data_IF_951618140490
#
_entry.id   IF_951618140490
#
_cell.length_a   1.000
_cell.length_b   1.000
_cell.length_c   1.000
_cell.angle_alpha   90.00
_cell.angle_beta   90.00
_cell.angle_gamma   90.00
#
_symmetry.space_group_name_H-M   'P 1'
#
loop_
_entity.id
_entity.type
_entity.pdbx_description
1 polymer ?
#
# COMPACT_ATOMS: atom_id res chain seq x y z
N UNK A 1 33.05 71.78 -12.01
CA UNK A 1 33.37 70.37 -11.94
C UNK A 1 32.23 69.72 -11.34
N UNK A 2 30.83 70.53 -11.36
CA UNK A 2 29.47 69.19 -11.01
C UNK A 2 28.42 69.54 -11.89
N UNK A 3 28.54 68.92 -13.00
CA UNK A 3 27.82 68.66 -14.12
C UNK A 3 28.23 67.42 -15.16
N UNK A 4 29.54 66.68 -14.58
CA UNK A 4 29.70 65.19 -14.58
C UNK A 4 29.10 64.27 -13.87
N UNK A 5 28.65 64.21 -12.66
CA UNK A 5 27.69 63.04 -11.97
C UNK A 5 26.79 63.00 -12.22
N UNK A 6 25.83 63.98 -12.80
CA UNK A 6 24.46 63.53 -12.85
C UNK A 6 24.16 62.58 -14.00
N UNK A 7 25.22 62.13 -14.97
CA UNK A 7 24.66 61.63 -15.89
C UNK A 7 24.97 60.37 -15.98
N UNK A 8 25.82 59.74 -14.86
CA UNK A 8 25.97 58.61 -14.62
C UNK A 8 25.07 57.61 -13.65
N UNK A 9 24.66 58.69 -12.61
CA UNK A 9 23.29 57.97 -11.73
C UNK A 9 21.98 57.60 -12.62
N UNK A 10 21.73 58.55 -13.72
CA UNK A 10 20.69 58.08 -14.64
C UNK A 10 20.69 56.65 -15.73
N UNK A 11 21.68 56.55 -16.00
CA UNK A 11 21.57 55.23 -16.56
C UNK A 11 22.14 54.08 -15.66
N UNK A 12 22.06 54.12 -14.66
CA UNK A 12 22.09 52.74 -13.46
C UNK A 12 20.92 52.68 -12.96
N UNK A 13 20.04 53.30 -13.14
CA UNK A 13 18.22 53.30 -12.48
C UNK A 13 17.64 52.60 -13.82
N UNK A 14 18.01 52.84 -15.00
CA UNK A 14 17.28 52.34 -16.00
C UNK A 14 17.69 50.79 -16.58
N UNK A 15 18.84 50.48 -15.90
CA UNK A 15 19.45 48.85 -16.03
C UNK A 15 19.09 47.54 -14.89
N UNK A 16 18.31 48.59 -13.68
CA UNK A 16 17.76 47.49 -13.19
C UNK A 16 16.59 46.75 -12.93
N UNK A 17 15.92 47.50 -13.38
CA UNK A 17 14.25 47.04 -14.05
C UNK A 17 14.04 45.67 -14.67
N UNK A 18 15.29 45.73 -16.18
CA UNK A 18 15.05 44.96 -16.76
C UNK A 18 16.02 43.49 -16.20
N UNK A 19 16.80 43.29 -15.63
CA UNK A 19 17.76 42.37 -15.08
C UNK A 19 17.07 42.09 -14.16
N UNK A 20 16.54 42.67 -13.13
CA UNK A 20 15.99 42.08 -12.22
C UNK A 20 14.56 41.19 -12.92
N UNK A 21 13.04 41.96 -13.98
CA UNK A 21 12.80 41.22 -14.77
C UNK A 21 12.83 40.21 -15.34
N UNK A 22 13.87 40.21 -15.93
CA UNK A 22 14.93 38.92 -16.33
C UNK A 22 15.16 37.79 -15.28
N UNK A 23 15.78 38.23 -14.51
CA UNK A 23 15.61 36.87 -13.38
C UNK A 23 14.39 37.22 -12.11
N UNK A 24 13.23 37.42 -12.40
CA UNK A 24 11.85 37.18 -11.34
C UNK A 24 11.04 36.65 -12.29
N UNK A 25 11.13 36.49 -13.93
CA UNK A 25 10.39 35.55 -14.74
C UNK A 25 11.16 34.51 -15.51
N UNK A 26 11.95 34.42 -14.52
CA UNK A 26 12.35 32.12 -14.32
C UNK A 26 11.07 32.54 -13.55
N UNK A 27 9.82 32.55 -13.99
CA UNK A 27 8.57 31.78 -13.26
C UNK A 27 9.14 30.62 -13.15
N UNK A 28 9.51 29.67 -11.97
CA UNK A 28 9.32 28.24 -12.02
C UNK A 28 8.25 27.83 -12.29
N UNK A 29 8.56 27.87 -13.94
CA UNK A 29 7.25 26.38 -14.63
C UNK A 29 7.27 25.38 -13.64
N UNK A 30 6.43 25.60 -12.57
CA UNK A 30 6.49 23.73 -11.66
C UNK A 30 6.30 22.67 -12.73
N UNK A 31 6.94 22.01 -12.95
CA UNK A 31 6.72 20.85 -13.93
C UNK A 31 4.90 20.52 -13.96
N UNK A 32 4.76 19.99 -14.95
CA UNK A 32 3.18 19.60 -15.03
C UNK A 32 2.99 18.37 -13.94
N UNK A 33 1.75 18.05 -13.37
CA UNK A 33 1.95 17.41 -12.26
C UNK A 33 1.50 15.99 -12.87
N UNK A 34 2.22 14.84 -12.74
CA UNK A 34 2.17 13.95 -13.02
C UNK A 34 1.97 13.07 -12.16
N UNK A 35 1.01 12.19 -12.54
CA UNK A 35 -0.40 11.15 -12.06
C UNK A 35 0.10 9.81 -12.36
N UNK A 36 0.71 8.93 -11.19
CA UNK A 36 1.58 7.69 -11.82
C UNK A 36 0.91 6.56 -10.61
N UNK A 37 0.86 5.55 -10.76
CA UNK A 37 0.00 4.40 -10.32
C UNK A 37 0.77 2.99 -10.51
N UNK A 38 0.89 2.23 -9.41
CA UNK A 38 0.93 0.82 -9.23
C UNK A 38 -0.01 -0.13 -9.00
N UNK A 39 -0.55 -1.02 -9.53
CA UNK A 39 -1.54 -1.83 -9.52
C UNK A 39 -1.39 -3.30 -9.61
N UNK A 40 -1.36 -3.78 -7.98
CA UNK A 40 -0.91 -5.38 -7.69
C UNK A 40 -1.99 -6.32 -7.42
N UNK A 41 -2.25 -7.31 -8.64
CA UNK A 41 -3.48 -7.75 -8.58
C UNK A 41 -2.92 -9.58 -8.52
N UNK A 42 -3.37 -10.36 -7.35
CA UNK A 42 -3.05 -11.80 -7.24
C UNK A 42 -3.62 -12.96 -7.37
N UNK A 43 -4.14 -13.78 -7.75
CA UNK A 43 -5.12 -14.85 -7.49
C UNK A 43 -4.21 -16.00 -7.08
N UNK A 44 -3.07 -16.37 -7.18
CA UNK A 44 -2.20 -17.66 -6.67
C UNK A 44 -2.65 -18.85 -7.65
N UNK A 45 -3.13 -18.73 -8.58
CA UNK A 45 -3.46 -19.76 -9.42
C UNK A 45 -2.83 -20.70 -9.31
N UNK A 46 -3.73 -22.03 -9.11
CA UNK A 46 -3.29 -23.39 -8.85
C UNK A 46 -2.56 -24.05 -7.72
N UNK A 47 -2.61 -23.02 -6.39
CA UNK A 47 -2.07 -23.14 -4.87
C UNK A 47 -3.41 -23.51 -4.04
N UNK A 48 -3.08 -23.53 -2.62
CA UNK A 48 -4.29 -23.55 -1.71
C UNK A 48 -4.75 -22.20 -1.65
N UNK A 49 -4.49 -21.61 -1.90
CA UNK A 49 -4.63 -19.70 -1.87
C UNK A 49 -5.01 -19.50 -2.93
N UNK A 50 -5.53 -20.15 -3.94
CA UNK A 50 -6.13 -19.30 -5.01
C UNK A 50 -7.48 -18.53 -4.49
N UNK A 51 -7.30 -17.67 -5.06
CA UNK A 51 -8.25 -16.46 -5.35
C UNK A 51 -8.48 -15.96 -6.80
N UNK A 52 -9.87 -15.22 -7.00
CA UNK A 52 -10.06 -15.21 -8.45
C UNK A 52 -10.64 -13.99 -8.83
N UNK A 53 -10.94 -12.95 -7.66
CA UNK A 53 -11.20 -11.44 -8.20
C UNK A 53 -10.18 -10.40 -8.03
N UNK A 54 -8.73 -10.78 -7.65
CA UNK A 54 -7.82 -9.73 -7.18
C UNK A 54 -7.65 -9.09 -8.95
N UNK A 55 -7.25 -9.95 -10.07
CA UNK A 55 -6.53 -9.60 -11.58
C UNK A 55 -7.77 -8.59 -12.08
N UNK A 56 -8.96 -8.82 -11.64
CA UNK A 56 -10.58 -8.38 -11.95
C UNK A 56 -10.54 -6.92 -11.37
N UNK A 57 -10.49 -6.64 -9.88
CA UNK A 57 -10.08 -5.31 -9.49
C UNK A 57 -9.34 -4.25 -9.82
N UNK A 58 -7.70 -5.06 -9.82
CA UNK A 58 -6.69 -4.07 -10.47
C UNK A 58 -7.12 -3.42 -11.87
N UNK A 59 -7.50 -4.58 -12.84
CA UNK A 59 -7.90 -3.90 -14.17
C UNK A 59 -9.28 -3.19 -14.27
N UNK A 60 -10.56 -3.24 -13.56
CA UNK A 60 -11.46 -1.99 -13.31
C UNK A 60 -10.48 -1.05 -12.14
N UNK A 61 -10.00 -0.78 -11.80
CA UNK A 61 -9.00 0.22 -11.09
C UNK A 61 -8.01 0.62 -12.00
N UNK A 62 -7.62 0.55 -12.94
CA UNK A 62 -6.67 0.97 -14.17
C UNK A 62 -7.99 1.63 -14.90
N UNK A 63 -8.87 1.33 -15.30
CA UNK A 63 -9.69 1.68 -16.33
C UNK A 63 -10.35 3.36 -15.23
N UNK A 64 -10.65 2.91 -14.60
CA UNK A 64 -11.33 4.10 -13.58
C UNK A 64 -9.98 5.36 -13.51
N UNK A 65 -8.73 4.70 -13.24
CA UNK A 65 -7.90 5.82 -13.09
C UNK A 65 -7.68 6.52 -14.26
N UNK A 66 -7.33 6.01 -15.14
CA UNK A 66 -7.52 6.38 -16.66
C UNK A 66 -8.82 7.41 -16.96
N UNK A 67 -9.88 6.87 -16.92
CA UNK A 67 -11.31 7.29 -17.57
C UNK A 67 -11.80 8.52 -16.36
N UNK A 68 -11.59 8.21 -15.43
CA UNK A 68 -12.03 9.01 -14.48
C UNK A 68 -11.11 10.12 -14.02
N UNK A 69 -9.81 9.77 -13.42
CA UNK A 69 -8.99 10.47 -13.30
C UNK A 69 -7.78 11.05 -14.03
N UNK A 70 -7.69 10.81 -14.80
CA UNK A 70 -6.73 11.47 -16.12
C UNK A 70 -5.15 10.31 -15.71
N UNK A 71 -5.44 9.60 -15.44
CA UNK A 71 -3.86 9.15 -15.41
C UNK A 71 -3.37 8.39 -16.68
N UNK A 72 -2.59 8.93 -17.31
CA UNK A 72 -2.05 8.53 -18.55
C UNK A 72 -1.76 6.67 -18.17
N UNK A 73 -2.28 5.79 -19.08
CA UNK A 73 -1.71 4.39 -19.53
C UNK A 73 0.25 4.50 -18.79
N UNK A 74 0.63 4.81 -19.95
CA UNK A 74 2.14 5.09 -19.77
C UNK A 74 2.82 5.26 -18.37
N UNK A 75 2.39 5.81 -17.41
CA UNK A 75 1.94 5.72 -15.87
C UNK A 75 1.72 5.26 -15.18
N UNK A 76 0.97 4.19 -15.26
CA UNK A 76 0.27 2.75 -14.78
C UNK A 76 1.04 1.88 -14.92
N UNK A 77 1.77 1.22 -14.16
CA UNK A 77 2.44 -0.10 -13.57
C UNK A 77 1.80 -1.23 -13.26
N UNK A 78 1.52 -2.27 -13.94
CA UNK A 78 0.76 -3.35 -13.58
C UNK A 78 1.41 -4.21 -13.63
N UNK A 79 0.89 -5.42 -12.34
CA UNK A 79 1.65 -6.47 -11.63
C UNK A 79 0.77 -7.47 -11.65
N UNK A 80 0.40 -8.62 -12.72
CA UNK A 80 -0.47 -9.35 -12.63
C UNK A 80 0.13 -10.85 -12.43
N UNK A 81 -0.43 -11.95 -12.04
CA UNK A 81 0.53 -13.30 -11.69
C UNK A 81 -0.24 -14.14 -13.36
N UNK A 82 -1.82 -13.55 -13.77
CA UNK A 82 -2.23 -14.93 -13.99
C UNK A 82 -1.72 -14.42 -15.46
N UNK A 83 -1.24 -13.04 -16.30
CA UNK A 83 -0.32 -13.32 -17.65
C UNK A 83 1.32 -13.10 -17.40
N UNK A 84 1.78 -13.84 -18.32
CA UNK A 84 2.58 -14.21 -17.94
C UNK A 84 3.80 -13.33 -18.91
N UNK A 85 2.52 -12.97 -19.87
CA UNK A 85 3.64 -11.77 -20.42
C UNK A 85 3.92 -10.13 -19.89
N UNK A 86 3.12 -9.96 -18.82
CA UNK A 86 3.24 -9.19 -17.80
C UNK A 86 4.28 -9.05 -16.36
N UNK A 87 4.71 -8.41 -15.81
CA UNK A 87 5.51 -8.81 -14.30
C UNK A 87 4.79 -9.15 -13.85
N UNK A 88 5.61 -10.14 -13.21
CA UNK A 88 4.82 -10.88 -11.95
C UNK A 88 4.88 -10.23 -10.93
N UNK A 89 3.87 -10.63 -9.99
CA UNK A 89 4.20 -9.87 -8.64
C UNK A 89 4.87 -10.64 -7.26
N UNK A 90 5.63 -10.45 -8.08
CA UNK A 90 6.91 -11.72 -6.38
C UNK A 90 7.72 -10.03 -5.78
N UNK A 91 8.22 -10.65 -4.55
CA UNK A 91 8.52 -9.76 -3.60
C UNK A 91 8.91 -8.94 -4.30
N UNK A 92 10.47 -9.26 -5.02
CA UNK A 92 11.36 -8.65 -5.63
C UNK A 92 10.44 -7.49 -6.67
N UNK A 93 9.72 -7.74 -7.13
CA UNK A 93 9.01 -7.26 -8.48
C UNK A 93 8.43 -5.78 -7.61
N UNK A 94 7.11 -6.44 -6.79
CA UNK A 94 6.69 -5.37 -6.02
C UNK A 94 7.26 -3.97 -5.65
N UNK A 95 8.77 -4.85 -4.41
CA UNK A 95 9.16 -3.51 -4.01
C UNK A 95 10.25 -2.90 -4.84
N UNK A 96 10.79 -3.28 -5.95
CA UNK A 96 11.18 -2.49 -7.32
C UNK A 96 9.72 -1.36 -7.86
N UNK A 97 8.52 -1.88 -8.14
CA UNK A 97 7.81 -0.85 -8.61
C UNK A 97 7.51 -0.23 -7.52
N UNK A 98 7.37 -0.34 -6.31
CA UNK A 98 7.16 0.89 -5.21
C UNK A 98 8.05 2.05 -5.11
N UNK A 99 9.45 1.10 -5.03
CA UNK A 99 10.30 1.74 -5.27
C UNK A 99 10.77 2.92 -6.61
N UNK A 100 10.52 2.44 -7.83
CA UNK A 100 10.28 3.56 -8.85
C UNK A 100 9.37 4.36 -8.81
N UNK A 101 8.16 4.01 -8.06
CA UNK A 101 6.59 4.89 -8.08
C UNK A 101 7.10 5.91 -7.26
N UNK A 102 7.87 6.20 -5.89
CA UNK A 102 8.18 7.42 -5.61
C UNK A 102 9.54 7.59 -5.65
N UNK A 103 10.59 6.67 -6.30
CA UNK A 103 12.10 7.85 -6.68
C UNK A 103 11.69 8.82 -7.72
N UNK A 104 10.38 8.32 -8.68
CA UNK A 104 10.18 8.90 -9.80
C UNK A 104 9.54 10.64 -9.56
N UNK A 105 9.14 10.31 -7.90
CA UNK A 105 7.66 11.30 -8.30
C UNK A 105 8.55 13.00 -8.05
N UNK A 106 7.93 13.98 -8.10
CA UNK A 106 8.41 14.93 -8.14
C UNK A 106 7.55 15.97 -7.00
N UNK A 107 7.31 16.94 -6.46
CA UNK A 107 6.53 17.66 -5.43
C UNK A 107 5.45 18.13 -6.50
N UNK A 108 3.94 18.38 -5.87
CA UNK A 108 3.14 17.96 -6.32
C UNK A 108 2.44 16.92 -6.76
N UNK A 109 3.27 16.05 -7.29
CA UNK A 109 2.63 14.53 -8.22
C UNK A 109 1.86 13.91 -7.15
N UNK A 110 0.51 12.95 -8.15
CA UNK A 110 -0.21 12.36 -7.43
C UNK A 110 0.02 10.85 -7.55
N UNK A 111 0.36 10.14 -6.58
CA UNK A 111 0.70 8.78 -6.52
C UNK A 111 -0.30 7.54 -5.86
N UNK A 112 -0.76 6.59 -6.75
CA UNK A 112 -1.69 5.64 -6.45
C UNK A 112 -1.01 4.38 -6.49
N UNK A 113 -1.99 3.47 -5.14
CA UNK A 113 -0.98 2.51 -4.95
C UNK A 113 -2.19 1.19 -4.79
N UNK A 114 -2.50 0.62 -5.28
CA UNK A 114 -3.67 -0.59 -5.43
C UNK A 114 -3.38 -1.89 -5.19
N UNK A 115 -3.17 -2.64 -3.99
CA UNK A 115 -2.82 -4.14 -4.06
C UNK A 115 -4.10 -4.72 -3.89
N UNK A 116 -4.64 -5.34 -4.58
CA UNK A 116 -5.89 -6.66 -4.31
C UNK A 116 -4.95 -8.34 -4.03
N UNK A 117 -5.32 -8.80 -3.17
CA UNK A 117 -4.20 -10.64 -3.07
C UNK A 117 -4.59 -10.55 -1.67
N UNK A 118 -3.54 -11.51 -1.08
CA UNK A 118 -3.57 -12.04 0.30
C UNK A 118 -2.83 -11.27 1.25
N UNK A 119 -3.52 -11.32 2.48
CA UNK A 119 -2.60 -10.52 3.52
C UNK A 119 -2.50 -11.75 4.54
N UNK A 120 -0.97 -12.13 5.54
CA UNK A 120 -1.05 -12.80 6.48
C UNK A 120 -0.12 -12.40 7.76
N UNK A 121 -0.78 -12.47 8.84
CA UNK A 121 0.11 -12.08 10.36
C UNK A 121 1.65 -13.50 10.27
N UNK A 122 2.57 -12.99 10.25
CA UNK A 122 3.72 -13.70 11.06
C UNK A 122 4.07 -13.48 12.32
N UNK A 123 4.60 -14.39 13.12
CA UNK A 123 4.83 -14.05 14.74
C UNK A 123 6.15 -13.28 14.53
N UNK A 124 6.17 -12.47 15.33
CA UNK A 124 6.98 -11.82 15.91
C UNK A 124 8.09 -12.50 16.48
N UNK A 125 9.25 -12.50 16.54
CA UNK A 125 10.71 -13.90 16.51
C UNK A 125 11.79 -12.70 17.12
N UNK A 126 11.34 -11.55 17.76
CA UNK A 126 12.73 -11.13 19.14
C UNK A 126 11.96 -9.95 19.58
N UNK A 127 11.71 -9.84 21.15
CA UNK A 127 11.86 -8.86 21.66
C UNK A 127 10.94 -7.57 22.10
N UNK A 128 10.48 -7.23 20.64
CA UNK A 128 10.04 -6.04 19.91
C UNK A 128 8.47 -6.29 20.83
N UNK A 129 7.66 -5.33 21.30
CA UNK A 129 6.36 -5.68 21.89
C UNK A 129 5.85 -4.57 20.26
N UNK A 130 5.22 -5.40 19.29
CA UNK A 130 4.54 -4.19 17.94
C UNK A 130 3.21 -4.02 19.24
N UNK A 131 2.16 -3.41 18.82
CA UNK A 131 1.16 -2.99 19.46
C UNK A 131 -0.21 -3.99 19.32
N UNK A 132 0.31 -4.98 18.73
CA UNK A 132 -0.55 -6.34 18.20
C UNK A 132 -0.04 -7.72 18.05
N UNK A 133 1.08 -7.75 18.49
CA UNK A 133 1.74 -9.31 18.60
C UNK A 133 2.47 -9.90 17.18
N UNK A 134 2.72 -9.29 16.19
CA UNK A 134 2.53 -9.77 14.76
C UNK A 134 3.08 -8.68 13.93
N UNK A 135 3.39 -9.01 12.77
CA UNK A 135 4.15 -8.68 11.52
C UNK A 135 3.25 -8.69 10.43
N UNK A 136 2.27 -7.47 10.13
CA UNK A 136 1.30 -7.63 9.12
C UNK A 136 1.43 -7.89 8.04
N UNK A 137 1.52 -8.86 6.78
CA UNK A 137 2.40 -8.55 5.93
C UNK A 137 1.12 -8.76 4.69
N UNK A 138 1.64 -7.90 3.03
CA UNK A 138 1.07 -8.59 1.91
C UNK A 138 1.79 -9.69 1.37
N UNK A 139 1.34 -10.48 0.88
CA UNK A 139 1.60 -11.95 -0.08
C UNK A 139 2.13 -11.80 -1.45
N UNK A 140 3.09 -11.50 -1.75
CA UNK A 140 3.36 -11.87 -3.36
C UNK A 140 3.32 -13.04 -3.43
N UNK A 141 3.55 -13.64 -4.81
CA UNK A 141 3.13 -14.40 -5.91
C UNK A 141 4.06 -16.07 -5.29
N UNK A 142 5.20 -15.45 -5.18
CA UNK A 142 6.31 -16.24 -4.93
C UNK A 142 6.32 -16.32 -3.28
N UNK A 143 5.62 -15.96 -2.09
CA UNK A 143 5.48 -16.07 -1.07
C UNK A 143 7.14 -14.99 -0.53
N UNK A 144 7.01 -14.29 -0.86
CA UNK A 144 8.58 -13.71 -0.58
C UNK A 144 7.73 -12.47 0.15
N UNK A 145 6.87 -12.42 1.18
CA UNK A 145 6.15 -11.69 1.97
C UNK A 145 6.69 -9.82 2.18
N UNK A 146 6.34 -9.00 2.20
CA UNK A 146 6.32 -7.92 2.02
C UNK A 146 5.72 -7.30 3.65
N UNK A 147 6.19 -7.25 4.74
CA UNK A 147 6.12 -6.36 6.03
C UNK A 147 5.25 -4.91 5.91
N UNK A 148 4.16 -4.70 6.78
CA UNK A 148 3.89 -3.48 6.71
C UNK A 148 4.54 -1.97 6.76
N UNK A 149 5.53 -2.36 7.22
CA UNK A 149 6.69 -0.89 8.15
C UNK A 149 7.28 -0.88 6.45
N UNK A 150 7.50 -2.00 5.78
CA UNK A 150 8.59 -2.20 4.61
C UNK A 150 7.80 -0.83 3.30
N UNK A 151 6.74 -1.21 3.72
CA UNK A 151 6.00 -0.51 2.08
C UNK A 151 5.66 0.79 2.96
N UNK A 152 5.71 1.46 4.42
CA UNK A 152 5.77 2.28 4.99
C UNK A 152 7.47 2.73 4.63
N UNK A 153 8.40 2.60 4.57
CA UNK A 153 9.71 3.13 4.40
C UNK A 153 9.75 3.27 3.19
N UNK A 154 9.38 2.67 2.05
CA UNK A 154 9.64 3.12 0.64
C UNK A 154 8.52 4.15 0.94
N UNK A 155 7.12 4.37 1.17
CA UNK A 155 6.32 5.47 0.39
C UNK A 155 6.64 6.25 1.36
N UNK A 156 7.02 6.76 3.02
CA UNK A 156 8.09 7.48 3.21
C UNK A 156 8.84 8.73 2.91
N UNK A 157 10.04 7.98 1.68
CA UNK A 157 10.39 8.51 0.67
C UNK A 157 10.30 9.36 -0.04
N UNK A 158 8.45 9.85 -0.37
CA UNK A 158 7.97 10.58 -1.42
C UNK A 158 8.50 11.73 -1.17
N UNK A 159 8.19 12.83 -1.93
CA UNK A 159 8.24 14.03 -1.78
C UNK A 159 7.23 14.84 -0.74
N UNK A 160 7.51 15.57 0.34
CA UNK A 160 6.66 16.14 0.87
C UNK A 160 4.98 17.12 0.34
N UNK A 161 5.45 17.53 -0.86
CA UNK A 161 4.03 17.75 -1.90
C UNK A 161 3.29 16.87 -2.53
N UNK A 162 3.99 15.69 -2.61
CA UNK A 162 2.99 14.60 -3.12
C UNK A 162 1.66 14.03 -1.98
N UNK A 163 1.00 14.06 -3.13
CA UNK A 163 -0.19 13.22 -2.63
C UNK A 163 0.09 11.21 -3.11
N UNK A 164 0.35 10.98 -1.61
CA UNK A 164 -0.19 9.17 -2.33
C UNK A 164 -1.37 8.90 -1.45
N UNK A 165 -2.12 8.11 -2.33
CA UNK A 165 -3.25 7.12 -1.72
C UNK A 165 -3.08 5.70 -1.97
N UNK A 166 -3.05 4.98 -0.67
CA UNK A 166 -2.79 3.00 -1.45
C UNK A 166 -4.61 2.72 -0.78
N UNK A 167 -4.82 1.69 -1.58
CA UNK A 167 -5.88 1.32 -1.37
C UNK A 167 -5.63 0.05 -0.80
N UNK A 168 -5.77 -0.95 -0.17
CA UNK A 168 -5.58 -2.17 -0.26
C UNK A 168 -6.10 -3.16 0.21
N UNK A 169 -7.03 -4.07 -0.66
CA UNK A 169 -8.20 -5.03 -0.22
C UNK A 169 -7.66 -6.44 -0.20
N UNK A 170 -7.33 -6.28 1.04
CA UNK A 170 -6.17 -7.25 1.47
C UNK A 170 -6.83 -6.96 3.55
N UNK A 171 -6.58 -8.56 3.84
CA UNK A 171 -6.81 -8.65 5.47
C UNK A 171 -5.35 -8.33 6.26
N UNK A 172 -5.33 -7.91 7.28
CA UNK A 172 -4.49 -7.41 8.26
C UNK A 172 -3.55 -6.20 7.39
N UNK A 173 -4.26 -5.22 6.88
CA UNK A 173 -3.76 -4.39 6.04
C UNK A 173 -3.81 -2.43 7.10
N UNK A 174 -4.14 -3.36 8.36
CA UNK A 174 -4.46 -2.05 9.41
C UNK A 174 -3.25 -1.17 9.45
N UNK A 175 -2.25 -2.31 9.71
CA UNK A 175 -0.18 -1.37 10.02
C UNK A 175 0.24 -1.29 8.92
N UNK A 176 -0.19 -0.97 7.63
CA UNK A 176 0.48 -0.12 6.40
C UNK A 176 0.42 1.08 6.86
N UNK A 177 0.32 2.00 7.39
CA UNK A 177 0.52 3.33 7.93
C UNK A 177 -0.23 3.63 9.50
N UNK A 178 0.87 2.94 10.56
CA UNK A 178 0.75 3.40 11.47
C UNK A 178 1.52 4.52 12.50
N UNK A 179 1.64 5.52 11.40
CA UNK A 179 2.26 6.95 11.86
C UNK A 179 0.43 7.80 11.68
N UNK A 180 -0.08 6.97 10.64
CA UNK A 180 -1.56 7.52 10.28
C UNK A 180 -2.39 7.71 11.14
N UNK A 181 -3.30 8.70 11.74
CA UNK A 181 -4.20 8.68 12.76
C UNK A 181 -5.50 8.00 12.32
N UNK A 182 -6.21 6.82 12.55
CA UNK A 182 -7.23 6.25 12.13
C UNK A 182 -8.24 6.97 12.55
N UNK A 183 -8.59 7.33 11.20
CA UNK A 183 -9.64 8.15 11.11
C UNK A 183 -11.42 7.58 11.08
N UNK A 184 -11.33 6.59 10.12
CA UNK A 184 -12.25 5.74 10.66
C UNK A 184 -11.99 4.03 10.77
N UNK A 185 -12.49 3.38 11.92
CA UNK A 185 -12.24 1.87 12.26
C UNK A 185 -12.46 2.35 13.88
N UNK A 186 -11.75 0.89 14.01
CA UNK A 186 -12.33 0.34 15.81
C UNK A 186 -10.68 -0.59 16.23
N UNK A 187 -9.97 -0.39 15.48
CA UNK A 187 -8.27 -0.63 15.95
C UNK A 187 -8.33 -0.43 16.69
N UNK A 188 -8.22 1.40 17.43
CA UNK A 188 -7.77 1.46 18.87
C UNK A 188 -8.64 0.67 20.20
N UNK A 189 -9.35 -0.15 20.23
CA UNK A 189 -10.17 -0.62 20.83
C UNK A 189 -9.43 -2.17 21.32
N UNK A 190 -8.28 -1.77 22.39
CA UNK A 190 -7.54 -2.53 22.96
C UNK A 190 -8.41 -4.06 23.42
N UNK A 191 -7.98 -5.30 22.58
CA UNK A 191 -8.83 -5.88 23.19
C UNK A 191 -8.72 -6.31 24.89
N UNK A 192 -9.56 -6.67 25.40
CA UNK A 192 -9.35 -6.75 26.57
C UNK A 192 -8.99 -8.59 26.87
N UNK A 193 -7.80 -8.43 27.80
CA UNK A 193 -7.36 -9.66 27.83
C UNK A 193 -8.43 -10.47 28.40
N UNK A 194 -8.55 -10.90 27.21
CA UNK A 194 -10.19 -12.45 27.44
C UNK A 194 -10.82 -12.63 26.37
N UNK A 195 -10.85 -12.12 25.41
CA UNK A 195 -11.56 -12.46 24.27
C UNK A 195 -10.85 -13.44 23.64
N UNK A 196 -11.24 -15.23 23.28
CA UNK A 196 -11.27 -15.79 22.27
C UNK A 196 -11.20 -15.05 21.00
N UNK A 197 -9.79 -15.09 20.30
CA UNK A 197 -9.93 -14.68 18.61
C UNK A 197 -10.99 -15.92 17.84
N UNK A 198 -12.05 -15.02 17.74
CA UNK A 198 -13.22 -16.08 17.02
C UNK A 198 -12.35 -16.90 15.81
N UNK A 199 -12.64 -17.94 15.30
CA UNK A 199 -12.42 -18.82 14.22
C UNK A 199 -12.71 -17.89 13.26
N UNK A 200 -12.82 -17.30 12.34
CA UNK A 200 -12.35 -16.50 11.15
C UNK A 200 -12.88 -17.47 9.92
N UNK A 201 -14.16 -17.69 9.70
CA UNK A 201 -14.42 -18.51 8.39
C UNK A 201 -13.69 -18.34 7.08
N UNK A 202 -12.99 -19.25 6.73
CA UNK A 202 -12.01 -18.90 5.34
C UNK A 202 -12.91 -18.52 4.06
N UNK A 203 -13.90 -19.46 4.29
CA UNK A 203 -14.80 -19.05 3.20
C UNK A 203 -16.72 -19.50 3.84
N UNK A 204 -17.33 -19.13 2.67
CA UNK A 204 -18.81 -18.80 3.03
C UNK A 204 -20.10 -19.03 1.70
N UNK A 205 -20.72 -19.50 1.77
CA UNK A 205 -21.69 -19.43 0.60
C UNK A 205 -23.01 -18.63 0.82
N UNK A 206 -23.63 -17.84 0.25
CA UNK A 206 -24.83 -16.82 -0.16
C UNK A 206 -25.78 -17.12 -1.16
N UNK A 207 -26.70 -17.54 -1.26
CA UNK A 207 -27.23 -17.90 -2.53
C UNK A 207 -26.32 -18.65 -3.44
N UNK A 208 -26.40 -18.10 -4.50
CA UNK A 208 -25.38 -18.65 -5.31
C UNK A 208 -24.05 -17.82 -5.64
N UNK A 209 -23.48 -17.39 -4.49
CA UNK A 209 -22.20 -16.38 -4.06
C UNK A 209 -21.46 -17.26 -3.33
N UNK A 210 -20.01 -17.54 -3.84
CA UNK A 210 -18.93 -17.93 -2.97
C UNK A 210 -17.69 -17.02 -2.69
N UNK A 211 -18.41 -16.91 -0.97
CA UNK A 211 -16.82 -15.78 -0.85
C UNK A 211 -16.10 -16.56 -0.21
N UNK A 212 -14.56 -16.28 -0.64
CA UNK A 212 -13.33 -16.46 0.00
C UNK A 212 -12.91 -15.68 1.12
N UNK A 213 -12.17 -16.04 1.53
CA UNK A 213 -11.53 -15.07 2.50
C UNK A 213 -10.33 -14.35 2.10
N UNK A 214 -9.63 -13.48 1.98
CA UNK A 214 -8.70 -12.76 1.58
C UNK A 214 -7.26 -13.02 2.56
N UNK A 215 -7.67 -13.63 4.08
CA UNK A 215 -6.66 -14.03 5.07
C UNK A 215 -5.82 -15.26 4.52
N UNK A 216 -4.89 -15.05 4.52
CA UNK A 216 -4.12 -16.38 4.62
C UNK A 216 -3.69 -17.03 5.42
N UNK A 217 -4.42 -17.76 6.05
CA UNK A 217 -3.99 -18.78 7.47
C UNK A 217 -2.18 -18.81 7.30
N UNK A 218 -1.42 -18.99 8.33
CA UNK A 218 0.07 -19.29 8.29
C UNK A 218 0.38 -20.58 7.52
N UNK A 219 -0.56 -21.75 8.17
CA UNK A 219 0.15 -22.55 7.55
C UNK A 219 -0.21 -23.14 6.36
N UNK A 220 -1.01 -22.51 5.85
CA UNK A 220 -1.36 -22.36 4.16
C UNK A 220 0.02 -21.83 3.28
N UNK A 221 0.37 -20.69 3.74
CA UNK A 221 1.30 -19.67 3.80
C UNK A 221 2.70 -21.15 3.28
N UNK A 222 3.14 -21.35 4.93
CA UNK A 222 3.86 -22.23 4.72
C UNK A 222 3.70 -23.49 3.59
N UNK A 223 2.87 -24.07 3.48
CA UNK A 223 2.73 -24.73 2.53
C UNK A 223 2.82 -24.48 0.65
N UNK A 224 2.32 -23.14 1.03
CA UNK A 224 2.91 -22.74 -0.44
C UNK A 224 4.11 -22.33 -0.53
N UNK A 225 5.08 -22.10 0.32
CA UNK A 225 6.10 -21.88 0.37
C UNK A 225 6.73 -23.26 0.18
N UNK A 226 6.62 -24.18 1.03
CA UNK A 226 7.17 -25.56 0.42
C UNK A 226 7.42 -26.02 -0.72
N UNK A 227 5.71 -25.63 -1.43
CA UNK A 227 5.41 -25.97 -3.21
C UNK A 227 6.50 -24.96 -3.59
N UNK A 228 6.97 -23.92 -3.83
CA UNK A 228 7.54 -22.88 -4.23
C UNK A 228 8.69 -23.57 -4.47
N UNK A 229 9.59 -23.43 -2.95
CA UNK A 229 11.08 -23.67 -2.56
C UNK A 229 11.48 -25.27 -3.31
N UNK A 230 10.46 -25.62 -2.81
CA UNK A 230 10.78 -27.38 -3.17
C UNK A 230 11.71 -27.82 -1.36
N UNK A 231 11.31 -27.21 -0.51
CA UNK A 231 12.04 -27.34 0.65
C UNK A 231 10.74 -28.02 1.47
N UNK A 232 10.99 -29.50 2.52
CA UNK A 232 9.73 -29.80 3.14
C UNK A 232 9.85 -29.70 4.58
N UNK A 233 10.73 -28.89 5.38
CA UNK A 233 11.32 -28.83 6.70
C UNK A 233 11.03 -27.49 7.16
N UNK A 234 10.22 -26.60 6.51
CA UNK A 234 9.81 -25.24 6.68
C UNK A 234 8.59 -25.57 7.55
N UNK A 235 8.93 -24.97 8.83
CA UNK A 235 7.95 -25.38 10.02
C UNK A 235 7.92 -22.98 10.51
N UNK A 236 6.62 -23.51 11.69
CA UNK A 236 7.07 -21.70 12.54
C UNK A 236 8.67 -22.15 12.97
N UNK A 237 9.31 -20.80 13.22
CA UNK A 237 10.63 -20.51 13.86
C UNK A 237 11.94 -20.60 13.34
N UNK A 238 11.54 -21.38 11.24
CA UNK A 238 12.40 -20.99 10.67
C UNK A 238 11.98 -20.72 9.01
N UNK A 239 10.64 -19.81 9.68
CA UNK A 239 10.34 -19.28 8.22
C UNK A 239 11.29 -18.05 7.31
N UNK A 240 11.79 -17.24 8.30
CA UNK A 240 12.55 -15.92 7.97
C UNK A 240 13.85 -16.37 7.26
N UNK A 241 14.42 -17.75 8.19
CA UNK A 241 15.97 -17.68 7.72
C UNK A 241 15.41 -18.40 6.35
N UNK A 242 14.49 -19.41 6.02
CA UNK A 242 13.88 -19.96 4.91
C UNK A 242 13.67 -19.06 3.92
N UNK A 243 13.11 -17.98 4.08
CA UNK A 243 13.19 -16.80 2.99
C UNK A 243 14.53 -16.56 2.62
N UNK A 244 15.29 -16.18 3.46
CA UNK A 244 16.88 -15.53 3.11
C UNK A 244 17.48 -16.35 2.28
N UNK A 245 17.68 -17.90 2.44
CA UNK A 245 17.98 -18.73 2.06
C UNK A 245 17.46 -19.12 0.97
N UNK A 246 16.69 -18.64 -0.07
CA UNK A 246 15.54 -18.68 -0.94
C UNK A 246 16.01 -17.47 -1.89
N UNK A 247 15.75 -16.28 -1.50
CA UNK A 247 15.87 -15.19 -2.03
C UNK A 247 17.18 -14.10 -1.77
N UNK A 248 17.93 -14.44 -0.32
CA UNK A 248 19.40 -14.08 -0.85
C UNK A 248 18.89 -12.16 -0.25
N UNK A 249 19.33 -11.58 -1.42
CA UNK A 249 19.23 -10.06 -1.77
C UNK A 249 17.98 -9.65 -1.99
N UNK A 250 17.07 -10.31 -2.38
CA UNK A 250 15.70 -10.15 -2.68
C UNK A 250 15.17 -10.56 -1.75
N UNK A 251 15.66 -10.98 -0.68
CA UNK A 251 14.39 -11.12 0.71
C UNK A 251 14.25 -9.78 1.19
N UNK A 252 12.85 -9.80 1.79
CA UNK A 252 12.84 -8.76 2.68
C UNK A 252 13.83 -7.53 3.78
N UNK A 253 14.06 -6.33 3.45
CA UNK A 253 15.14 -5.53 4.30
C UNK A 253 14.90 -6.36 6.01
N UNK A 254 13.76 -6.64 7.01
CA UNK A 254 13.36 -7.12 7.89
C UNK A 254 14.24 -8.35 8.40
N UNK A 255 13.87 -9.38 6.89
CA UNK A 255 14.80 -10.83 6.83
C UNK A 255 16.08 -10.55 7.07
N UNK A 256 16.68 -9.67 5.82
CA UNK A 256 18.35 -9.33 5.89
C UNK A 256 18.71 -8.52 7.49
N UNK A 257 18.19 -8.12 7.99
CA UNK A 257 18.14 -7.82 9.13
C UNK A 257 17.86 -8.50 10.97
N UNK A 258 17.27 -9.35 10.33
CA UNK A 258 17.03 -10.34 11.22
C UNK A 258 18.33 -11.64 11.46
N UNK A 259 18.54 -12.14 9.85
CA UNK A 259 20.03 -12.48 10.08
C UNK A 259 21.34 -11.76 10.09
N UNK A 260 21.29 -10.70 10.26
CA UNK A 260 22.33 -9.65 10.33
C UNK A 260 22.57 -9.54 12.06
N UNK A 261 21.32 -9.47 12.75
CA UNK A 261 21.43 -10.05 13.95
C UNK A 261 22.13 -11.48 14.76
N UNK A 262 21.28 -12.42 13.76
CA UNK A 262 21.61 -14.02 14.17
C UNK A 262 22.91 -14.13 14.05
N UNK A 263 23.55 -13.88 13.07
CA UNK A 263 25.01 -13.99 12.50
C UNK A 263 26.04 -13.09 13.98
N UNK A 264 25.26 -11.47 14.67
CA UNK A 264 26.00 -10.93 15.25
C UNK A 264 26.04 -11.21 16.74
N UNK A 265 24.72 -12.05 17.13
CA UNK A 265 24.47 -12.86 18.62
C UNK A 265 25.52 -13.68 18.80
N UNK A 266 25.92 -14.15 17.51
CA UNK A 266 27.08 -15.34 17.95
C UNK A 266 28.79 -14.55 18.24
N UNK A 267 28.68 -13.16 18.16
CA UNK A 267 29.89 -12.21 18.50
C UNK A 267 29.52 -11.35 19.32
N UNK A 268 28.08 -11.32 20.03
CA UNK A 268 28.44 -10.67 21.57
C UNK A 268 28.21 -9.15 21.55
N UNK A 269 27.74 -8.45 20.28
CA UNK A 269 27.08 -7.02 20.37
C UNK A 269 25.77 -6.81 20.08
N UNK A 270 24.96 -6.22 21.12
CA UNK A 270 23.53 -5.60 20.66
C UNK A 270 23.61 -3.98 20.12
N UNK A 271 23.19 -4.19 18.82
CA UNK A 271 22.45 -3.14 18.03
C UNK A 271 21.25 -2.11 18.87
N UNK A 272 21.98 -0.98 19.26
CA UNK A 272 20.71 -0.14 19.96
C UNK A 272 19.91 0.55 18.90
N UNK A 273 18.58 0.25 19.52
CA UNK A 273 17.24 0.80 18.82
C UNK A 273 17.71 2.44 18.24
N UNK A 274 17.53 2.72 16.54
CA UNK A 274 17.27 3.57 16.35
C UNK A 274 16.18 4.08 16.20
N UNK A 275 15.74 4.85 16.77
CA UNK A 275 14.36 5.40 17.17
C UNK A 275 14.55 6.71 16.06
N UNK A 276 14.17 6.23 14.47
CA UNK A 276 13.71 7.54 13.52
C UNK A 276 12.71 7.68 14.46
N UNK A 277 12.81 9.08 14.11
CA UNK A 277 11.62 10.26 14.53
C UNK A 277 10.67 9.63 13.79
N UNK A 278 9.55 9.54 14.57
CA UNK A 278 8.07 9.71 12.94
C UNK A 278 8.04 10.34 12.12
N UNK A 279 8.40 10.10 10.90
CA UNK A 279 8.01 11.00 9.90
C UNK A 279 6.88 11.43 9.93
N UNK A 280 6.81 12.72 9.00
CA UNK A 280 5.51 12.95 9.00
C UNK A 280 4.46 12.44 8.09
N UNK A 281 3.03 12.45 8.01
CA UNK A 281 2.10 11.78 7.70
C UNK A 281 1.77 12.28 6.21
N UNK A 282 2.09 11.69 5.14
CA UNK A 282 2.95 11.78 3.86
C UNK A 282 1.63 11.32 2.85
N UNK A 283 0.46 9.78 4.07
CA UNK A 283 0.14 8.85 3.05
C UNK A 283 -1.69 8.95 3.13
N UNK A 284 -2.30 8.63 2.68
CA UNK A 284 -3.95 7.64 2.58
C UNK A 284 -3.88 6.59 2.52
N UNK A 285 -3.97 5.54 3.19
CA UNK A 285 -4.55 4.30 3.34
C UNK A 285 -5.76 4.09 3.78
N UNK A 286 -6.55 3.16 2.41
CA UNK A 286 -7.59 2.54 2.88
C UNK A 286 -7.79 0.92 2.73
N UNK A 287 -8.18 0.71 3.70
CA UNK A 287 -8.10 -0.72 3.94
C UNK A 287 -9.26 -1.47 3.99
N UNK A 288 -9.11 -2.65 3.26
CA UNK A 288 -10.40 -3.85 3.11
C UNK A 288 -11.39 -3.96 4.08
N UNK A 289 -10.41 -4.10 5.53
CA UNK A 289 -10.85 -4.46 6.42
C UNK A 289 -10.69 -4.23 7.61
N UNK A 290 -11.21 -4.57 8.63
CA UNK A 290 -9.94 -3.86 10.31
C UNK A 290 -9.19 -5.27 10.46
N UNK A 291 -8.65 -5.10 11.36
CA UNK A 291 -7.24 -6.14 12.22
C UNK A 291 -8.42 -7.38 12.67
N UNK A 292 -9.62 -7.49 12.85
CA UNK A 292 -10.38 -8.76 13.60
C UNK A 292 -11.22 -9.17 12.63
N UNK A 293 -11.39 -8.72 11.22
CA UNK A 293 -12.13 -8.96 9.89
C UNK A 293 -11.39 -9.28 8.88
N UNK A 294 -12.60 -9.77 7.98
CA UNK A 294 -11.82 -10.35 6.51
C UNK A 294 -12.42 -9.46 5.40
N UNK A 295 -11.74 -9.77 4.69
CA UNK A 295 -12.11 -9.21 3.27
C UNK A 295 -12.56 -10.10 2.02
N UNK A 296 -13.68 -10.02 1.45
CA UNK A 296 -14.23 -11.08 0.33
C UNK A 296 -13.61 -11.02 -0.78
N UNK A 297 -13.23 -12.25 -1.44
CA UNK A 297 -13.30 -12.80 -2.36
C UNK A 297 -14.08 -13.71 -3.30
N UNK A 298 -15.28 -12.25 -3.84
CA UNK A 298 -16.42 -13.03 -4.38
C UNK A 298 -16.74 -13.52 -5.65
N UNK A 299 -16.97 -14.85 -5.90
CA UNK A 299 -17.52 -15.76 -6.73
C UNK A 299 -19.22 -15.73 -7.14
N UNK A 300 -19.07 -15.37 -8.46
CA UNK A 300 -20.59 -15.77 -8.94
C UNK A 300 -20.06 -16.64 -10.18
N UNK A 301 -21.31 -17.23 -10.79
CA UNK A 301 -21.18 -18.11 -12.20
C UNK A 301 -20.59 -16.93 -13.40
N UNK A 302 -20.63 -16.33 -13.68
CA UNK A 302 -19.36 -15.12 -14.36
C UNK A 302 -18.97 -14.10 -14.22
N UNK A 303 -18.37 -14.17 -13.06
CA UNK A 303 -17.53 -12.96 -12.66
C UNK A 303 -17.04 -13.32 -11.00
N UNK A 304 -15.92 -12.68 -10.87
CA UNK A 304 -15.29 -12.61 -9.56
C UNK A 304 -14.44 -11.30 -9.41
N UNK A 305 -14.57 -10.77 -8.22
CA UNK A 305 -14.17 -9.65 -7.46
C UNK A 305 -13.92 -9.03 -6.22
N UNK A 306 -13.74 -8.64 -5.31
CA UNK A 306 -13.25 -7.84 -4.17
C UNK A 306 -14.36 -7.22 -3.93
N UNK A 307 -14.92 -7.51 -3.03
CA UNK A 307 -16.05 -6.94 -2.47
C UNK A 307 -15.64 -5.55 -2.29
N UNK A 308 -14.77 -5.20 -1.48
CA UNK A 308 -14.00 -3.81 -1.00
C UNK A 308 -13.84 -2.55 -2.31
N UNK A 309 -13.33 -3.65 -3.25
CA UNK A 309 -12.60 -3.18 -5.00
C UNK A 309 -14.38 -2.84 -5.46
N UNK A 310 -14.99 -3.67 -5.42
CA UNK A 310 -16.22 -3.39 -5.80
C UNK A 310 -17.11 -2.37 -5.81
N UNK A 311 -17.40 -2.54 -4.42
CA UNK A 311 -17.97 -1.37 -3.85
C UNK A 311 -17.23 0.22 -3.88
N UNK A 312 -15.80 0.08 -3.81
CA UNK A 312 -15.39 1.73 -4.27
C UNK A 312 -15.85 1.82 -5.79
N UNK A 313 -15.63 0.81 -6.44
CA UNK A 313 -16.04 1.11 -8.45
C UNK A 313 -17.36 1.56 -8.45
N UNK A 314 -18.33 0.77 -7.95
CA UNK A 314 -19.95 1.00 -7.62
C UNK A 314 -20.22 2.38 -7.39
N UNK A 315 -20.02 2.64 -6.45
CA UNK A 315 -19.67 4.29 -5.64
C UNK A 315 -19.64 5.01 -6.52
N UNK A 316 -17.84 4.90 -7.10
CA UNK A 316 -17.39 5.86 -8.19
C UNK A 316 -18.41 6.17 -9.02
N UNK A 317 -18.63 5.15 -9.77
CA UNK A 317 -19.57 4.65 -11.06
C UNK A 317 -21.09 6.04 -10.80
N UNK A 318 -21.60 5.59 -9.46
CA UNK A 318 -22.64 6.23 -9.02
C UNK A 318 -22.71 8.10 -8.92
N UNK A 319 -21.62 8.54 -8.38
CA UNK A 319 -21.59 9.28 -7.81
C UNK A 319 -21.08 10.27 -9.03
N UNK A 320 -21.71 11.38 -9.78
CA UNK A 320 -20.94 12.70 -10.02
C UNK A 320 -20.13 13.54 -9.47
N UNK A 321 -18.78 13.87 -9.81
CA UNK A 321 -18.38 15.03 -9.42
C UNK A 321 -17.31 14.49 -8.35
N UNK A 322 -16.63 15.36 -7.07
CA UNK A 322 -16.00 14.74 -5.84
C UNK A 322 -16.51 14.20 -5.37
N UNK A 323 -15.51 13.36 -4.43
CA UNK A 323 -15.96 12.53 -3.03
C UNK A 323 -14.56 12.67 -2.45
N UNK A 324 -14.92 12.76 -1.16
CA UNK A 324 -13.68 12.86 -0.18
C UNK A 324 -13.17 11.96 0.32
N UNK A 325 -12.17 11.73 0.55
CA UNK A 325 -11.70 9.95 1.65
C UNK A 325 -12.81 9.51 2.63
N UNK A 326 -12.87 10.57 3.08
CA UNK A 326 -13.91 10.16 4.24
C UNK A 326 -15.56 9.85 3.85
N UNK A 327 -15.70 10.36 2.39
CA UNK A 327 -17.30 9.92 2.26
C UNK A 327 -17.22 8.62 1.36
N UNK A 328 -16.40 7.94 0.75
CA UNK A 328 -16.00 7.20 -0.31
C UNK A 328 -15.91 6.23 0.96
N UNK A 329 -15.28 5.89 2.40
CA UNK A 329 -15.23 4.86 2.91
C UNK A 329 -16.56 4.49 3.57
N UNK A 330 -17.04 5.29 3.96
CA UNK A 330 -18.41 5.96 4.82
C UNK A 330 -19.37 4.90 3.75
N UNK A 331 -19.38 5.32 2.28
CA UNK A 331 -20.26 4.96 1.17
C UNK A 331 -20.12 3.31 1.12
N UNK A 332 -18.63 3.48 0.97
CA UNK A 332 -18.23 1.76 0.84
C UNK A 332 -18.55 0.93 2.18
N UNK A 333 -18.63 1.43 3.54
CA UNK A 333 -19.19 0.64 4.59
C UNK A 333 -20.65 0.48 4.66
N UNK A 334 -21.72 1.35 4.26
CA UNK A 334 -22.61 1.09 3.86
C UNK A 334 -22.99 0.44 2.74
N UNK A 335 -22.71 0.10 1.47
CA UNK A 335 -22.88 -0.39 0.25
C UNK A 335 -22.62 -1.96 0.66
N UNK A 336 -21.51 -2.18 1.33
CA UNK A 336 -21.25 -3.45 2.15
C UNK A 336 -21.98 -3.86 3.16
N UNK A 337 -22.69 -3.15 4.43
CA UNK A 337 -23.66 -3.58 5.17
C UNK A 337 -24.79 -4.10 3.90
N UNK A 338 -25.22 -3.30 3.33
CA UNK A 338 -26.17 -3.67 2.91
C UNK A 338 -26.11 -4.49 2.07
N UNK A 339 -25.28 -5.10 1.30
CA UNK A 339 -24.71 -6.26 0.69
C UNK A 339 -24.73 -6.87 1.48
N UNK A 340 -24.64 -7.15 2.54
CA UNK A 340 -24.36 -8.61 4.20
C UNK A 340 -23.03 -8.50 4.08
N UNK A 341 -21.62 -8.22 3.56
CA UNK A 341 -20.13 -8.35 3.97
C UNK A 341 -20.17 -8.12 5.28
N UNK A 342 -19.85 -8.67 6.02
CA UNK A 342 -19.27 -8.69 7.64
C UNK A 342 -17.75 -7.39 7.36
N UNK A 343 -17.47 -7.40 6.55
CA UNK A 343 -16.27 -6.15 6.54
C UNK A 343 -16.53 -4.88 6.27
N UNK A 344 -15.23 -4.09 7.08
CA UNK A 344 -15.33 -2.65 7.35
C UNK A 344 -14.29 -1.72 7.20
N UNK A 345 -14.05 -1.39 5.97
CA UNK A 345 -13.52 -1.01 5.56
C UNK A 345 -12.65 0.25 6.47
N UNK A 346 -11.25 0.55 6.54
CA UNK A 346 -10.60 1.46 7.74
C UNK A 346 -10.32 2.76 6.57
N UNK A 347 -10.03 3.88 7.05
CA UNK A 347 -9.19 5.07 6.64
C UNK A 347 -8.42 5.84 8.03
N UNK A 348 -6.87 5.30 7.49
CA UNK A 348 -5.45 6.22 8.23
C UNK A 348 -5.24 7.21 7.30
N UNK A 349 -5.31 8.08 7.71
CA UNK A 349 -4.57 9.37 7.31
C UNK A 349 -4.56 10.25 8.33
N UNK A 350 -3.93 11.65 7.80
CA UNK A 350 -3.68 13.03 8.44
C UNK A 350 -5.03 13.89 8.61
N UNK A 351 -5.60 14.53 9.63
CA UNK A 351 -6.83 15.18 9.51
C UNK A 351 -7.00 16.16 8.38
N UNK A 352 -5.88 16.52 7.77
CA UNK A 352 -6.04 17.39 6.68
C UNK A 352 -6.27 16.48 4.96
N UNK A 353 -6.46 14.61 4.94
CA UNK A 353 -6.41 14.64 4.40
C UNK A 353 -7.86 13.62 4.37
N UNK A 354 -8.90 13.80 5.67
CA UNK A 354 -10.13 13.22 6.31
C UNK A 354 -10.91 13.93 4.87
N UNK A 355 -11.11 15.20 3.91
CA UNK A 355 -11.96 15.68 3.82
C UNK A 355 -11.07 16.28 2.16
N UNK A 356 -10.00 15.87 1.82
CA UNK A 356 -9.77 15.92 0.76
C UNK A 356 -10.10 15.09 -0.16
N UNK A 357 -10.53 15.27 -1.76
CA UNK A 357 -10.42 14.35 -2.62
C UNK A 357 -9.66 12.93 -2.86
N UNK A 358 -10.65 12.03 -3.00
CA UNK A 358 -9.89 10.82 -3.19
C UNK A 358 -9.59 11.19 -4.45
N UNK A 359 -8.13 10.31 -4.42
CA UNK A 359 -7.45 10.75 -5.67
C UNK A 359 -6.99 12.36 -5.99
N UNK A 360 -7.56 12.18 -6.74
CA UNK A 360 -7.70 14.34 -7.18
C UNK A 360 -8.35 15.21 -7.74
#
# INVERSE_FOLDING_TARGET
AQQKEAHTCSKITQIIPKMIRRFTTQIFKSSPMVKKAVLIGINYTGTEGELRGCVNDVKRMHKCLVERFGFSEENITQLIDTDKSKTQPTGKNIRQALSELVGSANSGDVLFVHYSGHGVRLPLETGKEDNTGFDECIVPCDMNNIIDDEIREIVDKAPNDCSITIVSDSCHSGGLVDAAKEQIGDSTKKLEKGEESKEIEQEYWRDNVHVVNRSLPLHSMINMLKQETGKDDIEVGNIRTTLYDVFGEDASPNVKKFMDIQETEGQGEILGDIVTEKPKDKGILISGCQTDQTSGDVRTKGQAYGAFSDAIQTILAEREGKITNKELVLGVREFLEYECYPQKPGLYCSDSNVDAPFIC
#
